data_IF_232022229224
#
_entry.id   IF_232022229224
#
_cell.length_a   1.000
_cell.length_b   1.000
_cell.length_c   1.000
_cell.angle_alpha   90.00
_cell.angle_beta   90.00
_cell.angle_gamma   90.00
#
_symmetry.space_group_name_H-M   'P 1'
#
loop_
_entity.id
_entity.type
_entity.pdbx_description
1 polymer ?
#
# COMPACT_ATOMS: atom_id res chain seq x y z
N UNK A 1 -16.92 -9.57 14.84
CA UNK A 1 -18.34 -9.26 14.79
C UNK A 1 -19.21 -10.19 14.57
N UNK A 2 -19.38 -10.28 13.51
CA UNK A 2 -20.33 -11.52 13.11
C UNK A 2 -20.92 -12.52 13.62
N UNK A 3 -20.02 -13.31 14.40
CA UNK A 3 -20.37 -14.33 15.33
C UNK A 3 -20.43 -13.85 16.73
N UNK A 4 -19.84 -12.49 17.15
CA UNK A 4 -19.95 -12.14 18.44
C UNK A 4 -18.69 -12.13 18.91
N UNK A 5 -17.39 -12.20 18.16
CA UNK A 5 -16.31 -12.54 18.47
C UNK A 5 -15.48 -11.54 19.21
N UNK A 6 -16.09 -10.14 18.71
CA UNK A 6 -15.13 -8.61 19.12
C UNK A 6 -16.45 -7.53 18.31
N UNK A 7 -16.43 -6.52 19.44
CA UNK A 7 -17.41 -5.29 19.13
C UNK A 7 -17.12 -4.82 17.66
N UNK A 8 -15.19 -4.73 17.21
CA UNK A 8 -14.74 -4.16 16.18
C UNK A 8 -13.44 -4.40 15.78
N UNK A 9 -13.36 -4.19 14.49
CA UNK A 9 -12.42 -4.99 13.73
C UNK A 9 -11.80 -3.54 13.35
N UNK A 10 -10.31 -3.79 13.48
CA UNK A 10 -9.01 -3.05 12.45
C UNK A 10 -8.56 -3.90 11.44
N UNK A 11 -8.67 -3.55 10.37
CA UNK A 11 -8.93 -4.19 9.41
C UNK A 11 -7.84 -2.90 7.87
N UNK A 12 -7.08 -3.88 7.07
CA UNK A 12 -6.80 -2.59 5.70
C UNK A 12 -8.12 -2.57 4.79
N UNK A 13 -8.61 -1.66 4.02
CA UNK A 13 -9.42 -1.53 3.52
C UNK A 13 -9.07 -0.41 2.04
N UNK A 14 -9.47 -1.40 1.03
CA UNK A 14 -9.68 0.26 -0.38
C UNK A 14 -10.88 0.84 -0.16
N UNK A 15 -11.98 0.27 -0.91
CA UNK A 15 -12.88 0.66 -1.50
C UNK A 15 -13.91 0.20 -0.45
N UNK A 16 -13.90 -0.37 0.78
CA UNK A 16 -14.93 -0.75 1.39
C UNK A 16 -15.94 -1.75 0.80
N UNK A 17 -16.16 -2.55 -0.05
CA UNK A 17 -16.86 -3.48 -0.75
C UNK A 17 -17.07 -4.60 0.19
N UNK A 18 -15.76 -4.71 0.71
CA UNK A 18 -15.37 -6.08 1.71
C UNK A 18 -16.12 -6.04 2.70
N UNK A 19 -16.10 -4.89 3.64
CA UNK A 19 -16.96 -4.64 4.56
C UNK A 19 -18.11 -4.50 4.39
N UNK A 20 -19.18 -3.79 3.03
CA UNK A 20 -20.51 -3.72 3.06
C UNK A 20 -20.70 -5.46 2.96
N UNK A 21 -20.15 -6.02 2.20
CA UNK A 21 -20.22 -7.82 1.81
C UNK A 21 -20.60 -8.29 3.10
N UNK A 22 -20.30 -7.81 4.36
CA UNK A 22 -20.31 -8.54 5.56
C UNK A 22 -21.19 -7.67 6.65
N UNK A 23 -22.01 -6.61 5.94
CA UNK A 23 -23.01 -6.11 7.05
C UNK A 23 -22.29 -4.88 7.78
N UNK A 24 -21.12 -4.43 7.59
CA UNK A 24 -19.89 -3.57 8.00
C UNK A 24 -19.93 -1.95 7.29
N UNK A 25 -19.53 -1.28 8.20
CA UNK A 25 -19.56 -0.16 7.92
C UNK A 25 -18.17 0.98 8.48
N UNK A 26 -16.88 1.28 7.65
CA UNK A 26 -16.14 2.14 8.41
C UNK A 26 -16.64 3.13 9.36
N UNK A 27 -15.85 3.16 10.40
CA UNK A 27 -16.25 3.97 11.68
C UNK A 27 -15.28 4.85 11.68
N UNK A 28 -13.94 5.04 11.56
CA UNK A 28 -12.60 5.92 11.22
C UNK A 28 -11.55 5.29 10.32
N UNK A 29 -11.35 6.58 10.21
CA UNK A 29 -9.76 5.99 9.40
C UNK A 29 -8.36 6.09 10.21
N UNK A 30 -8.00 4.72 10.52
CA UNK A 30 -6.94 5.28 11.46
C UNK A 30 -5.12 5.76 10.50
N UNK A 31 -5.09 5.16 9.53
CA UNK A 31 -3.72 5.59 9.05
C UNK A 31 -3.92 5.24 7.52
N UNK A 32 -3.71 6.30 6.79
CA UNK A 32 -3.46 5.81 5.28
C UNK A 32 -2.31 5.09 4.71
N UNK A 33 -2.26 4.27 4.08
CA UNK A 33 -1.14 3.16 3.55
C UNK A 33 -0.08 3.81 2.38
N UNK A 34 0.86 3.26 1.99
CA UNK A 34 1.81 3.30 0.56
C UNK A 34 2.57 2.00 0.85
N UNK A 35 2.68 1.64 -0.39
CA UNK A 35 3.27 0.86 -0.96
C UNK A 35 4.68 1.17 -0.79
N UNK A 36 6.10 0.97 -0.22
CA UNK A 36 7.43 1.48 -0.23
C UNK A 36 8.22 0.39 -1.00
N UNK A 37 9.25 0.50 -1.26
CA UNK A 37 10.52 0.16 -1.57
C UNK A 37 11.54 0.18 -0.64
N UNK A 38 11.83 -0.82 0.40
CA UNK A 38 12.72 -0.92 1.30
C UNK A 38 13.91 -1.69 0.83
N UNK A 39 14.99 -1.02 0.70
CA UNK A 39 16.63 -1.67 0.65
C UNK A 39 17.66 -2.10 1.48
N UNK A 40 17.93 -3.35 1.37
CA UNK A 40 19.24 -3.61 2.74
C UNK A 40 20.21 -2.17 2.83
N UNK A 41 20.63 -2.03 3.51
CA UNK A 41 21.76 -0.79 3.70
C UNK A 41 22.77 -1.27 3.20
N UNK A 42 23.52 -2.45 3.48
CA UNK A 42 24.21 -3.29 3.53
C UNK A 42 24.79 -3.96 1.76
N UNK A 43 23.54 -4.07 1.22
CA UNK A 43 23.27 -4.18 -0.26
C UNK A 43 23.54 -3.22 -0.65
N UNK A 44 22.65 -1.88 -0.51
CA UNK A 44 22.89 -0.44 -1.11
C UNK A 44 24.42 0.03 -1.23
N UNK A 45 25.33 -0.26 -0.08
CA UNK A 45 26.27 -0.15 -0.41
C UNK A 45 27.21 -1.14 -1.41
N UNK A 46 27.35 -2.03 -1.52
CA UNK A 46 27.66 -2.80 -2.30
C UNK A 46 27.63 -3.13 -3.59
N UNK A 47 26.09 -2.86 -3.66
CA UNK A 47 25.59 -2.79 -4.98
C UNK A 47 24.66 -1.87 -5.61
N UNK A 48 25.64 -0.36 -5.54
CA UNK A 48 24.77 0.60 -5.32
C UNK A 48 24.36 1.01 -6.99
N UNK A 49 25.25 1.11 -7.80
CA UNK A 49 24.59 1.21 -9.18
C UNK A 49 23.69 0.44 -9.82
N UNK A 50 23.16 -0.85 -9.89
CA UNK A 50 22.25 -1.90 -9.66
C UNK A 50 21.41 -1.52 -9.33
N UNK A 51 21.01 -0.80 -7.77
CA UNK A 51 20.57 -0.81 -6.97
C UNK A 51 19.55 0.44 -7.47
N UNK A 52 20.83 1.64 -7.40
CA UNK A 52 20.20 2.77 -8.18
C UNK A 52 19.63 2.71 -10.17
N UNK A 53 19.81 1.57 -10.43
CA UNK A 53 19.25 1.88 -11.77
C UNK A 53 18.15 1.42 -11.64
N UNK A 54 17.65 0.04 -10.98
CA UNK A 54 16.49 -0.37 -10.51
C UNK A 54 15.21 0.77 -9.98
N UNK A 55 15.48 1.34 -8.97
CA UNK A 55 14.64 2.51 -8.20
C UNK A 55 14.57 3.52 -9.45
N UNK A 56 15.10 4.16 -10.25
CA UNK A 56 14.78 4.80 -11.65
C UNK A 56 13.73 3.99 -12.11
N UNK A 57 14.39 2.83 -12.48
CA UNK A 57 13.44 1.92 -13.53
C UNK A 57 11.77 2.47 -13.16
N UNK A 58 11.85 1.77 -11.72
CA UNK A 58 10.55 2.36 -10.70
C UNK A 58 10.14 2.98 -10.91
N UNK A 59 10.97 4.07 -10.30
CA UNK A 59 10.36 5.70 -10.66
C UNK A 59 9.67 6.26 -11.54
N UNK A 60 10.19 5.99 -12.80
CA UNK A 60 9.47 6.35 -14.21
C UNK A 60 8.27 5.72 -14.13
N UNK A 61 8.27 4.32 -14.06
CA UNK A 61 7.23 3.76 -13.91
C UNK A 61 5.85 4.26 -13.32
N UNK A 62 5.92 4.36 -11.89
CA UNK A 62 5.43 4.91 -11.20
C UNK A 62 4.74 6.42 -11.61
N UNK A 63 5.74 7.19 -12.00
CA UNK A 63 5.11 8.17 -12.17
C UNK A 63 4.38 8.58 -14.24
N UNK A 64 4.73 7.42 -14.66
CA UNK A 64 4.37 7.28 -16.12
C UNK A 64 2.68 6.74 -15.94
N UNK A 65 2.62 5.74 -15.14
CA UNK A 65 1.23 5.46 -14.10
C UNK A 65 0.38 6.58 -14.01
N UNK A 66 0.63 7.16 -12.87
CA UNK A 66 0.08 8.56 -11.52
C UNK A 66 -0.75 9.82 -12.79
N UNK A 67 0.44 9.42 -14.34
CA UNK A 67 0.27 10.47 -15.01
C UNK A 67 -1.03 9.75 -15.65
N UNK A 68 -1.31 8.46 -16.22
CA UNK A 68 -2.45 8.04 -17.20
C UNK A 68 -3.13 7.42 -16.41
N UNK A 69 -3.87 7.72 -14.82
CA UNK A 69 -4.85 7.21 -14.09
C UNK A 69 -5.37 8.90 -13.67
N UNK A 70 -5.13 10.01 -13.94
CA UNK A 70 -5.16 11.65 -13.87
C UNK A 70 -5.80 12.05 -14.85
N UNK A 71 -5.50 11.22 -15.95
CA UNK A 71 -5.77 11.97 -17.87
C UNK A 71 -7.40 10.76 -18.00
#
# INVERSE_FOLDING_TARGET
PLVGLADRIVDLVDTGNTLRANGLAPLETIAEISSRLIVNKAAMKMKHERIKSFIRRLEDSVSGERGRRRA
#
